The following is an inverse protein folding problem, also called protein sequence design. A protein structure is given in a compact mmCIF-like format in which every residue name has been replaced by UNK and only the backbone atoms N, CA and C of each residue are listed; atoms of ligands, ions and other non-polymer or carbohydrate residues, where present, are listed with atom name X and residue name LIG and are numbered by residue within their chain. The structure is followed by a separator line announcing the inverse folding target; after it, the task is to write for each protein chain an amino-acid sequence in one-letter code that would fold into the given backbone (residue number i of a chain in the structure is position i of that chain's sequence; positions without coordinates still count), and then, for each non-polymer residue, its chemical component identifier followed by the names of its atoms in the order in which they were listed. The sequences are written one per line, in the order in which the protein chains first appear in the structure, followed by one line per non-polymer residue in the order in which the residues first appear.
data_IF_272290404112
#
_entry.id   IF_272290404112
#
_cell.length_a   1.000
_cell.length_b   1.000
_cell.length_c   1.000
_cell.angle_alpha   90.00
_cell.angle_beta   90.00
_cell.angle_gamma   90.00
#
_symmetry.space_group_name_H-M   'P 1'
#
loop_
_entity.id
_entity.type
_entity.pdbx_description
1 polymer ?
#
# COMPACT_ATOMS: atom_id res chain seq x y z
N UNK A 1 -25.38 45.27 78.12
CA UNK A 1 -25.45 44.52 76.77
C UNK A 1 -23.91 44.54 76.49
N UNK A 2 -23.59 43.49 75.85
CA UNK A 2 -22.41 43.02 75.25
C UNK A 2 -22.67 42.73 73.60
N UNK A 3 -22.56 43.44 72.54
CA UNK A 3 -22.61 43.01 71.27
C UNK A 3 -21.47 42.12 71.29
N UNK A 4 -21.92 40.72 70.68
CA UNK A 4 -20.87 39.92 69.59
C UNK A 4 -20.53 40.15 68.76
N UNK A 5 -19.49 40.28 68.53
CA UNK A 5 -18.89 40.47 66.57
C UNK A 5 -19.08 39.28 65.95
N UNK A 6 -19.53 39.01 65.28
CA UNK A 6 -19.70 38.05 63.95
C UNK A 6 -18.73 37.82 62.98
N UNK A 7 -17.37 37.05 63.24
CA UNK A 7 -16.51 36.44 62.17
C UNK A 7 -17.10 35.99 60.78
N UNK A 8 -16.63 36.13 59.16
CA UNK A 8 -17.08 35.76 58.29
C UNK A 8 -16.60 34.26 58.20
N UNK A 9 -17.10 33.38 58.33
CA UNK A 9 -16.65 31.65 57.94
C UNK A 9 -16.89 30.87 56.42
N UNK A 10 -17.50 32.16 55.84
CA UNK A 10 -17.86 31.68 54.18
C UNK A 10 -16.82 31.38 53.48
N UNK A 11 -15.83 32.25 53.34
CA UNK A 11 -14.28 32.40 52.29
C UNK A 11 -13.83 30.88 52.19
N UNK A 12 -13.85 30.44 53.24
CA UNK A 12 -12.56 28.92 53.20
C UNK A 12 -13.29 27.54 52.94
N UNK A 13 -15.12 28.14 52.84
CA UNK A 13 -15.37 26.90 52.75
C UNK A 13 -15.86 26.76 50.90
N UNK A 14 -16.01 27.73 50.34
CA UNK A 14 -15.97 28.12 48.73
C UNK A 14 -14.38 27.34 48.35
N UNK A 15 -12.97 28.16 48.62
CA UNK A 15 -12.30 27.54 47.90
C UNK A 15 -11.91 26.35 47.91
N UNK A 16 -12.07 25.27 49.53
CA UNK A 16 -12.11 24.36 49.97
C UNK A 16 -12.96 23.26 48.94
N UNK A 17 -14.25 23.50 48.57
CA UNK A 17 -14.99 23.05 47.69
C UNK A 17 -14.29 22.93 46.14
N UNK A 18 -14.13 24.23 45.65
CA UNK A 18 -13.48 24.78 44.08
C UNK A 18 -12.03 23.89 44.11
N UNK A 19 -10.94 24.18 45.14
CA UNK A 19 -9.79 23.10 45.07
C UNK A 19 -10.49 21.22 45.03
N UNK A 20 -11.24 20.96 45.75
CA UNK A 20 -11.83 19.64 46.05
C UNK A 20 -12.17 19.34 43.89
N UNK A 21 -13.00 19.79 43.56
CA UNK A 21 -13.67 20.19 42.48
C UNK A 21 -12.55 20.41 41.21
N UNK A 22 -11.77 20.83 41.27
CA UNK A 22 -10.30 20.62 40.59
C UNK A 22 -9.51 19.52 40.52
N UNK A 23 -9.29 19.23 41.49
CA UNK A 23 -8.64 17.73 41.83
C UNK A 23 -9.08 16.94 41.28
N UNK A 24 -10.49 16.62 41.52
CA UNK A 24 -11.28 15.68 40.23
C UNK A 24 -11.24 15.63 39.17
N UNK A 25 -11.45 16.78 38.30
CA UNK A 25 -11.61 17.40 37.24
C UNK A 25 -9.95 16.71 36.81
N UNK A 26 -8.68 17.11 37.40
CA UNK A 26 -7.41 16.66 37.41
C UNK A 26 -7.22 15.15 37.00
N UNK A 27 -8.06 14.38 37.69
CA UNK A 27 -7.71 13.20 38.37
C UNK A 27 -8.37 12.45 36.88
N UNK A 28 -9.61 13.01 36.79
CA UNK A 28 -10.13 12.47 35.05
C UNK A 28 -9.65 12.69 34.18
N UNK A 29 -9.22 13.84 33.98
CA UNK A 29 -8.14 14.40 32.73
C UNK A 29 -7.08 13.33 32.75
N UNK A 30 -6.31 12.85 33.86
CA UNK A 30 -5.26 12.36 34.13
C UNK A 30 -5.30 10.92 33.45
N UNK A 31 -6.54 10.15 33.85
CA UNK A 31 -7.26 8.96 33.62
C UNK A 31 -7.71 8.48 31.94
N UNK A 32 -8.06 10.20 31.32
CA UNK A 32 -8.27 10.29 30.27
C UNK A 32 -6.96 9.84 29.22
N UNK A 33 -5.90 10.98 29.93
CA UNK A 33 -4.44 11.02 29.05
C UNK A 33 -3.85 9.59 29.01
N UNK A 34 -3.92 9.08 30.23
CA UNK A 34 -3.33 7.32 29.91
C UNK A 34 -4.15 6.28 29.40
N UNK A 35 -5.21 6.97 29.44
CA UNK A 35 -5.92 5.82 28.50
C UNK A 35 -5.56 5.97 26.89
N UNK A 36 -5.24 7.65 26.18
CA UNK A 36 -5.01 7.60 25.33
C UNK A 36 -3.64 7.33 24.57
N UNK A 37 -2.67 7.59 25.50
CA UNK A 37 -1.16 7.33 25.18
C UNK A 37 -1.24 5.76 25.31
N UNK A 38 -1.93 4.82 25.76
CA UNK A 38 -2.39 3.59 25.93
C UNK A 38 -2.56 3.24 24.46
N UNK A 39 -3.76 3.52 24.01
CA UNK A 39 -4.75 3.40 23.00
C UNK A 39 -3.60 3.86 21.88
N UNK A 40 -3.04 4.94 21.29
CA UNK A 40 -1.96 5.41 20.78
C UNK A 40 -0.98 4.48 20.33
N UNK A 41 -0.38 3.95 21.65
CA UNK A 41 0.64 2.74 21.56
C UNK A 41 0.04 1.80 20.92
N UNK A 42 -1.15 1.27 21.42
CA UNK A 42 -1.16 -0.16 20.41
C UNK A 42 -1.78 0.32 19.32
N UNK A 43 -2.73 1.09 18.96
CA UNK A 43 -2.95 1.23 17.46
C UNK A 43 -1.70 1.29 16.14
N UNK A 44 -0.72 2.40 17.08
CA UNK A 44 0.84 2.94 16.18
C UNK A 44 1.36 0.84 15.55
N UNK A 45 1.16 0.23 17.36
CA UNK A 45 2.14 -1.12 16.71
C UNK A 45 0.92 -1.79 15.97
N UNK A 46 -0.05 -1.98 16.21
CA UNK A 46 -1.19 -2.52 14.67
C UNK A 46 -0.70 -1.78 13.48
N UNK A 47 -0.49 -0.99 13.42
CA UNK A 47 -0.10 -0.60 11.99
C UNK A 47 0.66 -1.08 11.55
N UNK A 48 2.48 -0.85 12.67
CA UNK A 48 3.50 -1.14 12.06
C UNK A 48 3.30 -2.38 12.16
N UNK A 49 2.55 -3.88 12.71
CA UNK A 49 2.63 -4.78 12.70
C UNK A 49 2.00 -5.26 11.25
N UNK A 50 1.05 -4.94 10.38
CA UNK A 50 0.46 -4.73 9.39
C UNK A 50 0.89 -4.27 8.28
N UNK A 51 1.91 -3.67 8.43
CA UNK A 51 2.62 -3.06 7.45
C UNK A 51 3.60 -4.03 7.06
N UNK A 52 4.31 -4.50 8.37
CA UNK A 52 5.35 -5.59 8.19
C UNK A 52 4.96 -6.88 7.93
N UNK A 53 3.76 -7.64 7.79
CA UNK A 53 2.61 -8.66 7.42
C UNK A 53 2.96 -8.05 6.09
N UNK A 54 2.34 -6.83 5.18
CA UNK A 54 2.46 -6.36 3.71
C UNK A 54 3.69 -6.81 3.22
N UNK A 55 4.96 -6.30 3.95
CA UNK A 55 6.55 -6.34 3.24
C UNK A 55 7.00 -7.78 3.10
N UNK A 56 6.70 -8.76 4.47
CA UNK A 56 6.81 -10.62 4.47
C UNK A 56 5.83 -10.61 3.34
N UNK A 57 4.60 -10.37 3.12
CA UNK A 57 3.94 -10.74 1.89
C UNK A 57 4.44 -10.93 0.82
N UNK A 58 4.47 -9.83 0.47
CA UNK A 58 5.23 -9.24 -0.40
C UNK A 58 6.62 -10.21 -1.11
N UNK A 59 7.64 -10.47 0.12
CA UNK A 59 8.26 -10.67 -0.14
C UNK A 59 8.76 -12.30 -0.08
N UNK A 60 7.74 -13.00 0.36
CA UNK A 60 7.63 -14.17 -0.40
C UNK A 60 7.44 -14.44 -1.73
N UNK A 61 6.02 -13.77 -2.31
CA UNK A 61 5.59 -13.73 -3.40
C UNK A 61 6.74 -13.58 -3.99
N UNK A 62 7.38 -12.42 -4.02
CA UNK A 62 8.87 -12.29 -4.91
C UNK A 62 9.55 -13.04 -4.90
N UNK A 63 9.94 -13.88 -3.86
CA UNK A 63 10.64 -14.79 -3.56
C UNK A 63 10.77 -16.41 -5.04
N UNK A 64 9.39 -16.41 -3.99
CA UNK A 64 8.62 -18.04 -5.04
C UNK A 64 7.94 -17.41 -6.33
N UNK A 65 7.42 -16.55 -6.84
CA UNK A 65 7.77 -16.22 -8.38
C UNK A 65 8.64 -15.66 -9.17
N UNK A 66 9.72 -15.53 -8.68
CA UNK A 66 10.84 -14.68 -9.44
C UNK A 66 11.68 -15.71 -10.33
N UNK A 67 11.66 -17.20 -9.80
CA UNK A 67 12.15 -18.13 -11.00
C UNK A 67 11.35 -18.41 -12.12
N UNK A 68 9.84 -18.35 -12.15
CA UNK A 68 8.89 -18.55 -12.93
C UNK A 68 9.04 -17.15 -13.77
N UNK A 69 9.25 -15.85 -12.91
CA UNK A 69 9.50 -14.47 -14.17
C UNK A 69 11.22 -14.73 -14.65
N UNK A 70 11.62 -15.39 -14.02
CA UNK A 70 12.97 -15.53 -15.18
C UNK A 70 12.89 -16.61 -16.51
N UNK A 71 12.31 -18.05 -16.25
CA UNK A 71 11.45 -18.68 -17.55
C UNK A 71 10.76 -17.88 -18.25
N UNK A 72 10.23 -17.13 -17.90
CA UNK A 72 9.03 -16.11 -18.77
C UNK A 72 10.10 -15.27 -19.63
N UNK A 73 11.12 -14.62 -19.36
CA UNK A 73 11.96 -13.37 -19.91
C UNK A 73 13.02 -14.61 -20.49
N UNK A 74 13.45 -15.50 -20.15
CA UNK A 74 13.97 -16.21 -21.30
C UNK A 74 13.38 -16.76 -22.28
N UNK A 75 12.15 -17.52 -22.03
CA UNK A 75 11.30 -17.99 -22.91
C UNK A 75 10.62 -16.74 -24.37
N UNK A 76 10.56 -15.78 -23.71
CA UNK A 76 10.19 -14.16 -24.49
C UNK A 76 11.51 -14.12 -25.39
N UNK A 77 12.61 -13.62 -25.23
CA UNK A 77 13.91 -13.88 -25.82
C UNK A 77 14.27 -14.64 -26.82
N UNK A 78 14.16 -16.47 -26.53
CA UNK A 78 14.44 -17.27 -27.59
C UNK A 78 13.35 -17.17 -28.70
N UNK A 79 11.72 -16.70 -28.52
CA UNK A 79 10.50 -16.56 -29.45
C UNK A 79 11.08 -15.50 -30.24
N UNK A 80 11.86 -14.45 -29.52
CA UNK A 80 12.08 -13.26 -30.97
C UNK A 80 13.42 -13.49 -31.27
N UNK A 81 14.48 -14.62 -30.91
CA UNK A 81 15.76 -14.67 -31.55
C UNK A 81 15.16 -16.00 -32.76
N UNK A 82 14.57 -16.68 -32.63
CA UNK A 82 13.51 -18.14 -33.35
C UNK A 82 13.13 -17.17 -35.02
N UNK A 83 12.48 -15.95 -34.28
CA UNK A 83 11.52 -15.10 -35.44
C UNK A 83 12.39 -14.68 -36.09
N UNK A 84 13.75 -14.19 -35.68
CA UNK A 84 15.02 -12.91 -36.30
C UNK A 84 15.74 -14.12 -37.24
N UNK A 85 15.57 -15.33 -36.98
CA UNK A 85 16.63 -16.41 -37.55
C UNK A 85 16.16 -16.96 -38.79
N UNK A 86 14.21 -16.65 -38.57
CA UNK A 86 13.31 -17.38 -39.81
C UNK A 86 13.83 -16.72 -40.67
N UNK A 87 13.75 -15.58 -40.51
CA UNK A 87 13.44 -13.70 -41.46
C UNK A 87 14.71 -13.69 -42.25
N UNK A 88 16.28 -14.46 -41.53
CA UNK A 88 17.06 -14.00 -42.00
C UNK A 88 18.17 -15.71 -42.54
N UNK A 89 17.74 -16.87 -42.47
CA UNK A 89 18.36 -18.03 -42.75
C UNK A 89 17.39 -18.56 -44.10
N UNK A 90 16.26 -18.21 -43.81
CA UNK A 90 15.01 -18.32 -45.08
C UNK A 90 14.75 -17.38 -45.94
N UNK A 91 14.46 -17.96 -47.52
CA UNK A 91 14.11 -17.36 -48.26
C UNK A 91 12.67 -17.34 -48.30
N UNK A 92 11.43 -16.92 -48.50
CA UNK A 92 10.81 -16.88 -48.02
C UNK A 92 9.80 -16.27 -49.36
N UNK A 93 8.48 -16.21 -50.33
CA UNK A 93 7.68 -15.85 -50.99
C UNK A 93 7.06 -14.26 -50.30
N UNK A 94 6.78 -13.68 -51.31
CA UNK A 94 6.25 -12.58 -50.20
C UNK A 94 4.92 -12.30 -49.66
N UNK A 95 3.91 -12.82 -49.66
CA UNK A 95 2.66 -13.63 -49.09
C UNK A 95 3.04 -14.06 -47.92
N UNK A 96 3.71 -15.24 -48.04
CA UNK A 96 4.46 -16.25 -46.91
C UNK A 96 4.81 -15.53 -45.92
N UNK A 97 6.31 -14.34 -46.32
CA UNK A 97 6.77 -13.96 -45.69
C UNK A 97 5.66 -13.14 -44.66
N UNK A 98 5.03 -12.31 -45.36
CA UNK A 98 4.07 -11.52 -44.50
C UNK A 98 2.56 -12.17 -43.58
N UNK A 99 2.56 -13.30 -44.03
CA UNK A 99 1.94 -14.10 -43.36
C UNK A 99 2.58 -14.45 -41.81
N UNK A 100 3.82 -14.81 -41.81
CA UNK A 100 4.69 -15.25 -40.56
C UNK A 100 4.97 -14.09 -39.56
N UNK A 101 5.04 -13.03 -40.46
CA UNK A 101 5.25 -11.45 -40.16
C UNK A 101 3.76 -11.25 -39.07
N UNK A 102 2.83 -11.45 -39.65
CA UNK A 102 1.34 -11.47 -39.03
C UNK A 102 1.04 -12.36 -37.93
N UNK A 103 1.49 -13.31 -37.96
CA UNK A 103 1.71 -13.95 -36.92
C UNK A 103 2.59 -13.73 -35.51
N UNK A 104 3.86 -13.17 -35.86
CA UNK A 104 4.54 -12.84 -34.99
C UNK A 104 3.91 -11.67 -34.28
N UNK A 105 3.36 -10.88 -35.24
CA UNK A 105 3.00 -9.39 -34.46
C UNK A 105 1.56 -9.62 -33.83
N UNK A 106 1.13 -10.64 -34.14
CA UNK A 106 0.05 -11.34 -33.40
C UNK A 106 -0.03 -12.03 -32.12
N UNK A 107 1.07 -12.33 -31.61
CA UNK A 107 1.75 -13.01 -30.14
C UNK A 107 2.13 -11.89 -29.78
N UNK A 108 3.27 -10.47 -30.53
CA UNK A 108 2.64 -9.44 -29.25
C UNK A 108 1.59 -8.76 -28.60
N UNK A 109 0.54 -8.33 -30.05
CA UNK A 109 -0.95 -8.03 -29.67
C UNK A 109 -1.39 -8.98 -28.61
N UNK A 110 -1.19 -9.86 -29.03
CA UNK A 110 -1.58 -10.69 -27.61
C UNK A 110 -1.26 -10.97 -26.10
N UNK A 111 -0.07 -10.23 -26.15
CA UNK A 111 0.96 -9.81 -25.31
C UNK A 111 1.39 -11.82 -24.79
N UNK A 112 1.85 -12.16 -25.55
CA UNK A 112 2.14 -13.75 -25.29
C UNK A 112 4.07 -13.59 -25.24
N UNK A 113 4.17 -12.45 -25.83
CA UNK A 113 5.75 -12.17 -26.45
C UNK A 113 5.32 -10.62 -26.06
N UNK A 114 6.63 -9.34 -25.70
CA UNK A 114 6.90 -8.80 -25.44
C UNK A 114 6.99 -7.76 -27.16
N UNK A 115 6.44 -6.73 -26.75
CA UNK A 115 6.58 -6.03 -28.18
C UNK A 115 8.07 -5.56 -28.49
N UNK A 116 8.42 -6.21 -29.84
CA UNK A 116 9.72 -5.98 -30.62
C UNK A 116 10.18 -4.04 -30.21
N UNK A 117 10.79 -3.54 -29.00
CA UNK A 117 11.35 -2.31 -29.83
C UNK A 117 11.53 -1.71 -31.22
N UNK A 118 10.53 -0.75 -31.91
CA UNK A 118 11.17 -0.67 -33.20
C UNK A 118 12.63 0.49 -32.89
N UNK A 119 13.14 -0.16 -33.63
CA UNK A 119 14.47 0.08 -33.54
C UNK A 119 14.74 0.45 -35.45
N UNK A 120 14.34 1.58 -35.82
CA UNK A 120 14.48 1.94 -36.97
C UNK A 120 13.22 2.90 -38.31
N UNK A 121 13.71 4.04 -38.21
CA UNK A 121 12.52 4.60 -38.82
C UNK A 121 12.33 4.61 -40.77
N UNK A 122 12.71 3.34 -41.28
CA UNK A 122 12.07 3.20 -42.08
C UNK A 122 11.31 2.49 -43.15
N UNK A 123 11.16 1.51 -42.35
CA UNK A 123 9.99 0.93 -42.79
C UNK A 123 8.22 0.52 -42.65
N UNK A 124 8.12 2.16 -42.26
CA UNK A 124 6.83 2.18 -41.87
C UNK A 124 5.67 2.96 -42.55
N UNK A 125 5.54 3.12 -43.94
CA UNK A 125 4.92 3.97 -45.21
C UNK A 125 3.95 3.57 -45.39
N UNK A 126 3.80 1.67 -45.71
CA UNK A 126 3.08 1.21 -46.68
C UNK A 126 2.25 0.07 -45.78
N UNK A 127 2.75 -0.61 -44.80
CA UNK A 127 1.67 -1.91 -44.33
C UNK A 127 0.70 -1.64 -43.39
N UNK A 128 0.69 -0.77 -42.45
CA UNK A 128 -0.49 -0.39 -41.79
C UNK A 128 -1.93 0.64 -42.62
N UNK A 129 -1.58 0.79 -43.65
CA UNK A 129 -3.06 1.30 -44.16
C UNK A 129 -4.08 0.08 -45.09
N UNK A 130 -3.06 -0.45 -45.63
CA UNK A 130 -3.79 -1.60 -46.32
C UNK A 130 -4.29 -2.84 -45.54
N UNK A 131 -4.08 -3.21 -44.52
CA UNK A 131 -4.92 -4.09 -43.40
C UNK A 131 -5.87 -3.89 -43.10
N UNK A 132 -6.17 -2.15 -42.92
CA UNK A 132 -7.72 -1.65 -42.25
C UNK A 132 -7.79 -1.12 -43.31
N UNK A 133 -7.67 -0.55 -44.78
CA UNK A 133 -8.74 -0.55 -46.04
C UNK A 133 -9.61 -1.81 -46.47
N UNK A 134 -9.96 -2.53 -46.01
CA UNK A 134 -10.49 -3.83 -46.16
C UNK A 134 -11.92 -3.75 -45.57
N UNK A 135 -12.39 -2.87 -44.30
CA UNK A 135 -13.53 -3.21 -44.09
C UNK A 135 -13.74 -1.84 -43.47
N UNK A 136 -13.91 -0.68 -44.33
CA UNK A 136 -14.95 0.75 -43.86
C UNK A 136 -16.27 -0.01 -43.46
N UNK A 137 -16.58 0.08 -42.42
CA UNK A 137 -17.73 0.59 -41.71
C UNK A 137 -18.15 0.59 -40.33
N UNK A 138 -17.61 1.96 -40.04
CA UNK A 138 -18.01 2.79 -38.47
C UNK A 138 -17.79 1.48 -37.09
N UNK A 139 -16.81 1.96 -36.55
CA UNK A 139 -16.94 2.34 -35.11
C UNK A 139 -15.88 3.45 -34.93
N UNK A 140 -16.58 4.47 -34.01
CA UNK A 140 -16.16 5.90 -32.78
C UNK A 140 -15.79 5.36 -32.04
N UNK A 141 -14.97 4.36 -31.28
CA UNK A 141 -14.18 4.18 -30.51
C UNK A 141 -12.80 4.16 -30.05
N UNK A 142 -12.18 5.61 -30.35
CA UNK A 142 -10.45 5.65 -29.62
C UNK A 142 -10.14 7.58 -28.87
N UNK A 143 -11.50 7.72 -28.42
CA UNK A 143 -11.30 8.76 -26.91
C UNK A 143 -10.98 8.63 -25.51
N UNK A 144 -11.66 7.81 -25.10
CA UNK A 144 -11.52 7.94 -24.07
C UNK A 144 -10.31 7.14 -22.66
N UNK A 145 -9.36 6.73 -22.87
CA UNK A 145 -8.78 5.89 -22.78
C UNK A 145 -7.53 6.81 -21.49
N UNK A 146 -7.23 8.06 -22.34
CA UNK A 146 -6.31 8.98 -21.79
C UNK A 146 -7.24 10.40 -20.89
N UNK A 147 -7.88 10.40 -20.63
CA UNK A 147 -8.41 11.07 -20.02
C UNK A 147 -9.05 10.49 -18.60
N UNK A 148 -9.05 9.47 -18.35
CA UNK A 148 -9.18 8.36 -16.98
C UNK A 148 -8.27 8.16 -16.05
N UNK A 149 -6.87 8.28 -16.95
CA UNK A 149 -5.46 8.13 -16.26
C UNK A 149 -5.34 9.84 -15.77
N UNK A 150 -5.66 10.85 -16.26
CA UNK A 150 -5.21 12.03 -15.76
C UNK A 150 -6.06 12.67 -14.64
N UNK A 151 -7.63 11.88 -14.70
CA UNK A 151 -8.45 12.20 -13.88
C UNK A 151 -7.91 11.72 -12.22
N UNK A 152 -7.42 10.36 -12.32
CA UNK A 152 -7.07 9.71 -11.42
C UNK A 152 -5.67 10.42 -10.13
N UNK A 153 -4.89 10.77 -11.36
CA UNK A 153 -3.60 11.50 -10.50
C UNK A 153 -3.94 13.20 -10.27
N UNK A 154 -5.29 13.09 -10.53
CA UNK A 154 -5.63 14.96 -10.68
C UNK A 154 -6.74 14.59 -8.81
N UNK A 155 -7.03 14.01 -8.69
CA UNK A 155 -7.92 13.26 -7.56
C UNK A 155 -6.76 13.53 -6.06
N UNK A 156 -5.70 12.76 -6.41
CA UNK A 156 -4.75 12.71 -5.59
C UNK A 156 -4.55 14.04 -4.71
N UNK A 157 -4.46 15.19 -5.49
CA UNK A 157 -4.32 16.31 -4.97
C UNK A 157 -5.09 17.51 -4.45
N UNK A 158 -6.52 17.31 -4.55
CA UNK A 158 -7.44 18.39 -3.87
C UNK A 158 -7.49 17.20 -2.42
N UNK A 159 -7.25 17.03 -1.03
CA UNK A 159 -7.81 17.01 -0.18
C UNK A 159 -7.47 18.29 0.85
N UNK A 160 -7.71 19.51 0.86
CA UNK A 160 -6.99 20.77 1.34
C UNK A 160 -8.11 21.16 2.37
N UNK A 161 -7.76 20.39 3.32
CA UNK A 161 -8.60 20.90 4.42
C UNK A 161 -7.88 20.52 5.92
N UNK A 162 -8.17 21.20 6.88
CA UNK A 162 -7.61 22.08 7.58
C UNK A 162 -6.16 22.15 8.20
N UNK A 163 -5.13 23.11 7.47
CA UNK A 163 -3.74 22.85 8.07
C UNK A 163 -3.60 23.75 9.06
N UNK A 164 -4.36 24.15 9.95
CA UNK A 164 -4.47 24.40 11.47
C UNK A 164 -3.66 23.38 12.36
N UNK A 165 -4.86 22.60 12.65
CA UNK A 165 -4.40 21.22 13.71
C UNK A 165 -3.05 20.32 13.18
N UNK A 166 -2.83 20.21 12.14
CA UNK A 166 -0.96 19.61 11.61
C UNK A 166 -0.15 20.82 12.31
N UNK A 167 -0.50 21.81 12.11
CA UNK A 167 0.48 23.21 12.57
C UNK A 167 0.53 22.68 14.30
N UNK A 168 -0.43 22.82 14.97
CA UNK A 168 -0.14 22.85 16.40
C UNK A 168 0.26 21.29 17.00
N UNK A 169 -0.17 20.41 16.26
CA UNK A 169 0.63 18.87 17.05
C UNK A 169 1.66 19.18 16.53
N UNK A 170 2.40 19.75 15.21
CA UNK A 170 3.93 19.67 15.08
C UNK A 170 4.90 20.67 15.79
N UNK A 171 3.97 21.75 16.61
CA UNK A 171 4.30 22.86 17.12
C UNK A 171 4.74 22.25 18.37
N UNK A 172 3.59 21.24 18.69
CA UNK A 172 3.89 20.77 20.39
C UNK A 172 4.82 19.70 20.22
N UNK A 173 4.93 18.61 19.58
CA UNK A 173 5.77 17.67 19.09
C UNK A 173 7.10 18.36 19.37
N UNK A 174 7.05 19.23 18.42
CA UNK A 174 8.84 20.49 18.05
C UNK A 174 9.46 20.81 19.84
N UNK A 175 7.64 21.38 20.69
CA UNK A 175 8.18 21.78 21.64
C UNK A 175 8.88 20.66 22.81
N UNK A 176 8.15 19.74 22.74
CA UNK A 176 8.23 18.53 24.07
C UNK A 176 9.52 17.47 23.79
N UNK A 177 9.58 17.67 21.95
CA UNK A 177 11.39 17.34 22.00
C UNK A 177 12.40 17.84 22.41
N UNK A 178 12.32 19.61 22.07
CA UNK A 178 13.37 20.44 22.54
C UNK A 178 13.34 20.69 24.14
N UNK A 179 12.31 20.68 24.89
CA UNK A 179 12.11 20.55 26.59
C UNK A 179 13.22 18.78 26.84
N UNK A 180 12.92 17.92 26.13
CA UNK A 180 13.19 16.81 26.56
C UNK A 180 14.98 16.75 26.40
N UNK A 181 15.61 16.98 25.08
CA UNK A 181 16.54 17.15 24.34
C UNK A 181 17.15 18.52 25.32
N UNK A 182 16.88 19.58 25.90
CA UNK A 182 17.82 20.23 26.74
C UNK A 182 18.39 19.27 27.61
N UNK A 183 17.28 18.30 28.40
CA UNK A 183 17.19 18.03 30.00
C UNK A 183 18.50 16.84 29.70
N UNK A 184 18.02 15.64 28.55
CA UNK A 184 18.81 14.56 28.55
C UNK A 184 19.32 14.59 27.18
N UNK A 185 20.76 16.10 26.95
CA UNK A 185 21.70 15.70 26.11
C UNK A 185 23.03 15.22 26.49
N UNK A 186 23.42 14.23 25.82
CA UNK A 186 24.69 13.58 26.55
C UNK A 186 25.93 14.20 26.81
N UNK A 187 25.98 15.67 26.10
CA UNK A 187 27.11 16.54 26.16
C UNK A 187 26.74 17.52 27.67
N UNK A 188 26.02 17.20 28.39
CA UNK A 188 25.74 18.03 29.10
C UNK A 188 26.22 17.49 30.70
N UNK A 189 26.86 16.10 30.20
CA UNK A 189 26.85 15.20 32.14
C UNK A 189 28.66 15.20 31.19
N UNK A 190 29.13 14.76 32.58
CA UNK A 190 30.38 14.49 32.86
C UNK A 190 30.67 12.92 33.19
N UNK A 191 29.77 12.38 33.86
CA UNK A 191 29.59 11.23 34.29
C UNK A 191 29.53 9.80 33.69
N UNK A 192 30.09 9.21 33.18
CA UNK A 192 29.93 8.33 32.03
C UNK A 192 28.78 7.35 32.58
N UNK A 193 28.45 6.74 33.35
CA UNK A 193 27.27 6.05 33.68
C UNK A 193 25.52 6.90 33.51
N UNK A 194 25.87 8.11 33.70
CA UNK A 194 24.75 8.92 33.16
C UNK A 194 24.63 9.57 31.83
N UNK A 195 25.75 9.46 31.67
CA UNK A 195 26.26 9.67 29.79
C UNK A 195 25.07 8.62 29.11
N UNK A 196 25.40 7.55 29.30
CA UNK A 196 25.05 6.25 28.75
C UNK A 196 23.63 6.08 28.79
N UNK A 197 22.94 6.41 30.12
CA UNK A 197 21.52 6.63 30.29
C UNK A 197 20.93 7.70 29.29
N UNK A 198 21.16 8.77 29.58
CA UNK A 198 20.98 10.31 28.64
C UNK A 198 21.40 9.34 27.15
N UNK A 199 22.04 8.69 26.47
CA UNK A 199 22.34 8.61 25.29
C UNK A 199 21.09 7.61 24.63
N UNK A 200 20.65 7.15 25.68
CA UNK A 200 19.53 6.15 25.69
C UNK A 200 18.43 6.80 25.19
N UNK A 201 17.64 7.42 26.45
CA UNK A 201 16.85 7.92 26.36
C UNK A 201 16.58 9.21 25.20
N UNK A 202 17.55 9.65 24.84
CA UNK A 202 17.93 10.63 23.99
C UNK A 202 17.79 10.08 22.00
N UNK A 203 18.32 8.32 22.12
CA UNK A 203 18.08 7.81 20.89
C UNK A 203 16.23 7.27 20.90
N UNK A 204 15.66 7.26 22.06
CA UNK A 204 14.30 6.85 22.20
C UNK A 204 13.76 8.48 22.40
N UNK A 205 13.67 9.89 22.40
CA UNK A 205 13.12 11.25 21.82
C UNK A 205 13.09 11.08 20.61
N UNK A 206 14.80 10.81 19.84
CA UNK A 206 15.16 11.16 18.73
C UNK A 206 13.86 10.29 17.55
N UNK A 207 13.74 9.07 18.09
CA UNK A 207 12.66 8.28 17.24
C UNK A 207 11.39 8.72 17.62
N UNK A 208 10.92 9.00 18.51
CA UNK A 208 10.02 9.36 18.79
C UNK A 208 9.53 10.56 18.21
N UNK A 209 10.53 11.43 18.05
CA UNK A 209 10.42 12.82 16.96
C UNK A 209 9.96 12.80 15.88
N UNK A 210 11.03 11.46 14.98
CA UNK A 210 11.21 11.48 13.84
C UNK A 210 9.75 11.00 13.30
N UNK A 211 9.20 9.87 14.27
CA UNK A 211 7.66 8.80 14.40
C UNK A 211 6.58 10.30 14.31
N UNK A 212 6.62 11.37 14.87
CA UNK A 212 5.82 12.51 15.31
C UNK A 212 4.80 11.74 16.29
N UNK A 213 5.93 11.27 17.15
CA UNK A 213 4.96 10.52 18.33
C UNK A 213 4.76 11.17 19.53
N UNK A 214 3.87 12.15 19.65
CA UNK A 214 3.33 12.68 20.54
C UNK A 214 3.20 12.10 21.97
N UNK A 215 2.13 11.42 21.92
CA UNK A 215 2.28 10.32 22.71
C UNK A 215 3.73 9.91 23.18
N UNK A 216 4.58 9.15 22.72
CA UNK A 216 5.65 8.55 23.15
C UNK A 216 6.64 9.90 23.45
N UNK A 217 6.87 10.89 23.31
CA UNK A 217 7.27 12.30 24.14
C UNK A 217 6.91 12.60 25.56
N UNK A 218 5.25 12.47 25.99
CA UNK A 218 4.62 12.60 26.93
C UNK A 218 4.83 11.58 28.26
N UNK A 219 5.21 10.34 27.40
CA UNK A 219 5.53 9.29 28.46
C UNK A 219 6.77 9.52 28.92
N UNK A 220 8.01 10.12 28.31
CA UNK A 220 9.09 10.21 28.52
C UNK A 220 9.41 11.25 29.49
N UNK A 221 8.66 12.39 29.00
CA UNK A 221 8.65 13.61 30.00
C UNK A 221 7.83 13.22 31.21
N UNK A 222 6.59 12.38 31.30
CA UNK A 222 5.82 11.81 32.61
C UNK A 222 7.20 10.97 33.64
N UNK A 223 7.74 9.74 32.11
CA UNK A 223 9.07 8.63 33.67
C UNK A 223 9.73 9.78 34.33
N UNK A 224 10.37 10.68 33.44
CA UNK A 224 11.74 11.33 34.21
C UNK A 224 11.06 12.68 34.89
N UNK A 225 9.94 12.58 35.46
CA UNK A 225 9.18 13.77 35.93
C UNK A 225 9.74 15.45 35.65
N UNK A 226 9.80 15.21 34.47
CA UNK A 226 10.14 16.31 33.51
C UNK A 226 9.03 17.35 33.53
N UNK A 227 9.48 18.60 34.48
CA UNK A 227 7.92 19.40 34.24
C UNK A 227 8.00 20.71 35.58
N UNK A 228 6.99 21.66 35.51
CA UNK A 228 6.95 22.56 36.39
C UNK A 228 6.14 21.92 38.01
N UNK A 229 7.14 22.68 38.35
CA UNK A 229 6.50 22.34 40.11
C UNK A 229 5.27 23.05 40.49
N UNK A 230 4.56 21.94 40.74
CA UNK A 230 2.83 22.06 40.66
C UNK A 230 2.71 22.31 41.97
N UNK A 231 2.12 23.65 42.77
CA UNK A 231 1.40 23.60 44.18
C UNK A 231 0.03 22.87 44.77
N UNK A 232 0.18 21.74 44.82
CA UNK A 232 -1.37 21.19 45.26
C UNK A 232 -2.33 21.58 45.98
N UNK A 233 -1.74 22.89 46.75
CA UNK A 233 -3.14 23.60 47.10
C UNK A 233 -2.85 25.02 46.46
N UNK A 234 -2.74 25.33 45.40
CA UNK A 234 -2.93 26.71 44.58
C UNK A 234 -4.48 26.17 43.52
N UNK A 235 -5.04 27.34 43.59
CA UNK A 235 -6.33 26.62 42.93
C UNK A 235 -5.85 27.36 41.28
N UNK A 236 -4.69 28.32 41.47
CA UNK A 236 -4.29 28.73 39.68
C UNK A 236 -3.48 27.91 39.61
N UNK A 237 -2.85 26.84 39.98
CA UNK A 237 -1.41 26.00 39.53
C UNK A 237 -2.50 24.60 39.11
N UNK A 238 -3.46 24.34 39.47
CA UNK A 238 -4.25 23.35 39.48
C UNK A 238 -4.99 23.65 38.04
N UNK A 239 -5.50 25.02 37.66
CA UNK A 239 -6.40 25.19 36.95
C UNK A 239 -5.34 25.65 36.15
N UNK A 240 -3.88 25.98 35.65
CA UNK A 240 -3.24 25.75 34.77
C UNK A 240 -3.07 23.99 34.03
N UNK A 241 -2.84 23.40 35.17
CA UNK A 241 -2.50 21.75 34.90
C UNK A 241 -3.30 21.23 33.94
N UNK A 242 -5.07 21.68 34.65
CA UNK A 242 -6.22 20.81 33.63
C UNK A 242 -5.99 21.68 32.46
N UNK A 243 -5.69 22.78 32.32
CA UNK A 243 -5.91 23.63 31.09
C UNK A 243 -4.83 22.69 29.87
N UNK A 244 -3.26 22.74 30.62
CA UNK A 244 -2.48 21.74 29.87
C UNK A 244 -2.74 20.56 29.56
N UNK A 245 -3.65 19.84 30.52
CA UNK A 245 -3.91 17.81 30.34
C UNK A 245 -5.12 18.18 29.02
N UNK A 246 -5.99 19.33 29.33
CA UNK A 246 -6.74 19.02 28.16
C UNK A 246 -6.58 19.17 27.18
N UNK A 247 -5.18 20.30 26.69
CA UNK A 247 -5.03 20.62 25.26
C UNK A 247 -4.04 19.44 24.72
N UNK A 248 -3.33 19.04 25.95
CA UNK A 248 -2.92 17.19 25.41
C UNK A 248 -3.90 16.33 24.64
N UNK A 249 -4.64 16.82 25.68
CA UNK A 249 -5.61 15.47 25.07
C UNK A 249 -6.65 15.42 24.16
N UNK A 250 -6.71 16.66 23.57
CA UNK A 250 -7.48 17.12 22.43
C UNK A 250 -6.17 16.80 21.25
N UNK A 251 -4.62 16.86 21.26
CA UNK A 251 -3.85 16.77 20.42
C UNK A 251 -3.82 15.20 20.14
N UNK A 252 -3.88 14.05 21.58
CA UNK A 252 -3.58 12.78 21.75
C UNK A 252 -4.63 12.11 20.69
N UNK A 253 -6.52 12.45 21.40
CA UNK A 253 -7.16 12.03 20.49
C UNK A 253 -6.99 12.32 19.06
N UNK A 254 -6.97 13.36 18.56
CA UNK A 254 -6.90 13.78 17.30
C UNK A 254 -5.62 12.79 16.85
N UNK A 255 -4.50 12.18 17.21
CA UNK A 255 -3.82 11.57 16.72
C UNK A 255 -4.46 10.02 17.03
N UNK A 256 -4.69 9.29 18.08
CA UNK A 256 -5.49 8.52 17.78
C UNK A 256 -6.56 8.18 16.60
N UNK A 257 -7.64 8.76 16.41
CA UNK A 257 -8.18 8.82 15.25
C UNK A 257 -7.70 9.24 13.93
N UNK A 258 -6.72 9.77 14.06
CA UNK A 258 -5.34 9.70 12.77
C UNK A 258 -5.10 8.56 12.25
N UNK A 259 -4.43 7.62 13.24
CA UNK A 259 -4.08 6.14 13.60
C UNK A 259 -4.97 5.30 12.92
N UNK A 260 -6.07 5.74 13.49
CA UNK A 260 -7.18 4.69 13.28
C UNK A 260 -7.47 4.40 12.01
N UNK A 261 -7.74 6.25 11.17
CA UNK A 261 -8.25 6.21 9.41
C UNK A 261 -6.76 5.58 8.78
N UNK A 262 -5.52 5.55 9.24
CA UNK A 262 -4.04 5.40 8.56
C UNK A 262 -4.20 4.03 8.24
N UNK A 263 -4.49 2.88 9.17
CA UNK A 263 -4.85 1.28 9.62
C UNK A 263 -5.95 1.22 9.05
N UNK A 264 -7.25 1.92 8.45
CA UNK A 264 -7.90 1.53 7.72
C UNK A 264 -7.81 1.36 6.43
N UNK A 265 -7.31 2.68 5.85
CA UNK A 265 -6.58 2.90 4.56
C UNK A 265 -5.85 1.85 4.15
N UNK A 266 -4.74 1.66 5.28
CA UNK A 266 -3.69 0.27 4.49
C UNK A 266 -4.47 -0.95 4.63
N UNK A 267 -5.17 -1.10 5.80
CA UNK A 267 -6.04 -2.72 5.33
C UNK A 267 -6.74 -2.58 4.29
N UNK A 268 -7.40 -1.40 3.68
CA UNK A 268 -8.43 -1.62 2.55
C UNK A 268 -7.78 -0.86 1.22
N UNK A 269 -6.42 -1.30 1.12
CA UNK A 269 -5.44 -1.47 0.50
C UNK A 269 -5.30 -2.35 -0.83
N UNK A 270 -5.44 -2.63 -2.38
CA UNK A 270 -5.13 -3.92 -2.56
C UNK A 270 -4.33 -4.86 -1.54
N UNK A 271 -3.05 -4.48 -1.62
CA UNK A 271 -1.89 -5.53 -0.86
C UNK A 271 -2.27 -5.73 0.58
N UNK A 272 -3.18 -4.69 1.19
CA UNK A 272 -3.67 -4.84 2.65
C UNK A 272 -4.91 -5.93 2.61
N UNK A 273 -5.81 -5.95 1.53
CA UNK A 273 -6.62 -7.12 1.34
C UNK A 273 -6.02 -8.38 0.93
N UNK A 274 -4.99 -8.73 0.26
CA UNK A 274 -4.61 -9.82 -0.11
C UNK A 274 -3.59 -9.85 1.23
N UNK A 275 -3.09 -9.70 2.19
CA UNK A 275 -2.80 -9.89 3.33
C UNK A 275 -3.92 -10.91 4.46
N UNK A 276 -5.19 -10.56 4.19
CA UNK A 276 -6.42 -10.72 4.70
C UNK A 276 -6.72 -12.23 4.12
N UNK A 277 -6.19 -11.87 3.08
CA UNK A 277 -6.73 -13.09 1.77
C UNK A 277 -6.11 -14.10 2.49
N UNK A 278 -5.14 -14.40 2.18
CA UNK A 278 -3.74 -14.93 2.57
C UNK A 278 -4.11 -15.55 3.40
N UNK A 279 -3.71 -14.70 4.87
CA UNK A 279 -4.25 -14.88 5.84
C UNK A 279 -5.45 -16.44 6.07
N UNK A 280 -6.03 -15.65 5.53
CA UNK A 280 -7.81 -16.79 6.05
C UNK A 280 -7.74 -17.81 5.30
N UNK A 281 -6.74 -17.85 4.28
CA UNK A 281 -6.43 -19.49 3.12
C UNK A 281 -5.30 -20.33 4.17
N UNK A 282 -4.91 -19.79 4.38
CA UNK A 282 -3.36 -20.33 5.47
C UNK A 282 -4.30 -21.18 6.53
N UNK A 283 -5.24 -20.50 7.46
CA UNK A 283 -6.01 -20.91 8.11
C UNK A 283 -6.91 -21.71 8.04
N UNK A 284 -7.23 -21.93 6.97
CA UNK A 284 -8.17 -22.93 6.51
C UNK A 284 -7.03 -24.24 5.59
N UNK A 285 -5.52 -23.91 5.83
CA UNK A 285 -4.66 -25.22 5.56
C UNK A 285 -4.56 -25.05 3.80
N UNK A 286 -5.00 -23.80 3.07
CA UNK A 286 -4.53 -23.48 1.42
C UNK A 286 -3.29 -22.84 1.27
N UNK A 287 -2.08 -22.98 0.62
CA UNK A 287 -1.39 -22.14 0.07
C UNK A 287 -1.43 -21.26 -0.39
N UNK A 288 -1.90 -20.29 -0.74
CA UNK A 288 -2.39 -18.87 -1.96
C UNK A 288 -0.98 -19.09 -2.75
N UNK A 289 0.07 -18.55 -1.97
CA UNK A 289 0.91 -18.26 -2.73
C UNK A 289 1.63 -19.83 -3.68
N UNK A 290 1.19 -20.46 -3.27
CA UNK A 290 1.84 -21.70 -3.71
C UNK A 290 0.91 -22.14 -5.24
N UNK A 291 -0.37 -21.76 -5.01
CA UNK A 291 -1.37 -21.96 -5.89
C UNK A 291 -0.96 -20.63 -7.39
N UNK A 292 -0.64 -19.62 -6.54
CA UNK A 292 -0.38 -18.74 -7.66
C UNK A 292 1.02 -18.69 -8.91
N UNK A 293 1.84 -19.44 -7.71
CA UNK A 293 2.84 -20.02 -9.19
C UNK A 293 2.84 -21.00 -9.10
N UNK A 294 1.59 -22.30 -9.09
CA UNK A 294 0.92 -23.33 -9.78
C UNK A 294 0.30 -22.59 -10.94
N UNK A 295 0.16 -21.54 -11.20
CA UNK A 295 -1.10 -20.65 -12.60
C UNK A 295 0.03 -20.25 -13.27
N UNK A 296 1.23 -19.40 -12.51
CA UNK A 296 2.23 -19.03 -13.63
C UNK A 296 2.79 -20.26 -14.19
N UNK A 297 3.25 -21.75 -13.38
CA UNK A 297 3.92 -22.55 -14.04
C UNK A 297 2.95 -23.32 -15.29
N UNK A 298 1.64 -22.93 -15.02
CA UNK A 298 0.99 -23.58 -16.23
C UNK A 298 0.71 -22.63 -17.33
N UNK A 299 0.70 -21.24 -17.40
CA UNK A 299 1.33 -19.98 -18.23
C UNK A 299 2.47 -20.05 -19.04
N UNK A 300 3.68 -20.88 -18.10
CA UNK A 300 4.72 -20.96 -18.98
C UNK A 300 4.80 -21.96 -19.41
N UNK A 301 4.03 -23.30 -19.07
CA UNK A 301 3.92 -24.27 -20.31
C UNK A 301 3.46 -23.86 -21.53
N UNK A 302 2.12 -22.99 -21.48
CA UNK A 302 1.90 -22.82 -22.45
C UNK A 302 2.87 -21.92 -23.69
N UNK A 303 3.30 -20.93 -23.22
CA UNK A 303 4.39 -19.88 -23.89
C UNK A 303 5.35 -20.92 -24.15
N UNK A 304 5.81 -22.06 -23.63
CA UNK A 304 7.06 -22.78 -23.69
C UNK A 304 6.70 -23.73 -25.17
N UNK A 305 5.34 -24.13 -25.15
CA UNK A 305 4.93 -25.03 -26.31
C UNK A 305 4.71 -23.61 -27.69
N UNK A 306 4.57 -22.61 -27.58
CA UNK A 306 4.78 -22.02 -28.64
C UNK A 306 5.83 -21.26 -29.06
N UNK A 307 7.01 -21.48 -28.06
CA UNK A 307 8.31 -21.39 -28.47
C UNK A 307 8.80 -22.73 -28.90
N UNK A 308 8.26 -23.73 -28.93
CA UNK A 308 8.98 -25.09 -29.42
C UNK A 308 8.17 -25.25 -30.61
N UNK A 309 7.03 -24.73 -30.57
CA UNK A 309 6.32 -24.81 -32.40
C UNK A 309 7.02 -23.91 -32.87
N UNK A 310 7.53 -23.05 -32.99
CA UNK A 310 8.01 -21.44 -33.34
C UNK A 310 9.52 -22.23 -33.56
N UNK A 311 9.68 -23.17 -32.65
CA UNK A 311 11.42 -23.73 -33.34
C UNK A 311 11.32 -25.10 -33.88
N UNK A 312 10.26 -25.28 -34.06
CA UNK A 312 9.87 -26.77 -35.23
C UNK A 312 9.88 -26.45 -36.63
N UNK A 313 9.46 -25.11 -36.70
CA UNK A 313 8.90 -24.41 -37.85
C UNK A 313 10.53 -24.18 -38.22
N UNK A 314 11.37 -23.07 -37.55
CA UNK A 314 13.11 -23.31 -37.24
C UNK A 314 13.41 -23.77 -38.60
N UNK A 315 13.32 -25.36 -37.74
CA UNK A 315 14.06 -26.48 -37.77
C UNK A 315 13.46 -27.12 -39.24
N UNK A 316 12.38 -26.85 -39.23
CA UNK A 316 11.62 -27.66 -40.46
C UNK A 316 11.08 -29.08 -40.35
N UNK A 317 10.73 -29.00 -39.44
CA UNK A 317 9.73 -30.03 -39.06
C UNK A 317 8.51 -30.35 -39.01
N UNK A 318 8.10 -28.67 -39.61
CA UNK A 318 6.58 -28.20 -40.01
C UNK A 318 6.34 -27.68 -40.78
N UNK A 319 5.23 -27.57 -41.92
CA UNK A 319 5.27 -26.96 -42.67
C UNK A 319 4.89 -25.55 -42.49
N UNK A 320 5.28 -24.41 -43.82
CA UNK A 320 4.16 -23.30 -43.47
C UNK A 320 2.36 -23.34 -43.43
N UNK A 321 2.08 -24.31 -43.79
CA UNK A 321 0.69 -24.56 -43.64
C UNK A 321 0.50 -25.08 -42.32
N UNK A 322 1.10 -26.01 -41.80
CA UNK A 322 1.01 -26.17 -40.57
C UNK A 322 1.04 -24.78 -39.39
N UNK A 323 2.68 -24.35 -40.13
CA UNK A 323 2.42 -22.82 -39.17
C UNK A 323 1.96 -22.09 -38.76
N UNK A 324 1.52 -21.78 -40.09
CA UNK A 324 -0.09 -20.93 -40.15
C UNK A 324 -1.44 -21.06 -39.29
N UNK A 325 -1.55 -22.43 -39.14
CA UNK A 325 -2.92 -22.81 -38.12
C UNK A 325 -2.19 -23.28 -36.90
N UNK A 326 -1.55 -22.62 -36.58
CA UNK A 326 -0.88 -22.49 -35.27
C UNK A 326 -0.71 -23.46 -34.45
N UNK A 327 -0.37 -23.49 -33.07
CA UNK A 327 0.36 -25.12 -31.90
C UNK A 327 -1.70 -25.51 -31.54
N UNK A 328 -1.51 -26.67 -31.58
CA UNK A 328 -2.65 -27.37 -31.50
C UNK A 328 -2.72 -27.24 -29.82
N UNK A 329 -1.84 -26.62 -29.07
CA UNK A 329 -2.51 -26.25 -27.79
C UNK A 329 -3.55 -24.85 -27.72
N UNK A 330 -3.09 -23.80 -28.34
CA UNK A 330 -3.98 -22.93 -28.40
C UNK A 330 -5.49 -23.12 -29.08
N UNK A 331 -5.82 -24.20 -30.01
CA UNK A 331 -6.64 -24.28 -30.50
C UNK A 331 -7.62 -25.29 -29.76
N UNK A 332 -7.00 -26.00 -28.76
CA UNK A 332 -7.39 -26.84 -27.20
C UNK A 332 -8.20 -25.96 -26.84
N UNK A 333 -7.35 -25.00 -26.29
CA UNK A 333 -7.62 -23.60 -25.29
C UNK A 333 -9.00 -23.03 -26.30
N UNK A 334 -8.59 -22.45 -27.28
CA UNK A 334 -9.92 -21.95 -28.04
C UNK A 334 -11.12 -22.53 -28.08
N UNK A 335 -11.31 -23.96 -27.81
CA UNK A 335 -12.29 -24.93 -28.00
C UNK A 335 -12.98 -25.06 -26.69
N UNK A 336 -12.36 -25.27 -25.83
CA UNK A 336 -13.03 -25.24 -24.66
C UNK A 336 -13.24 -24.39 -23.77
N UNK A 337 -12.70 -22.70 -23.64
CA UNK A 337 -13.43 -21.67 -23.93
C UNK A 337 -14.61 -21.58 -24.75
N UNK A 338 -14.41 -22.20 -25.88
CA UNK A 338 -16.18 -21.94 -26.98
C UNK A 338 -17.29 -22.62 -26.06
N UNK A 339 -16.72 -23.70 -25.54
CA UNK A 339 -17.47 -25.08 -24.90
C UNK A 339 -18.14 -24.27 -23.73
N UNK A 340 -17.46 -23.35 -22.98
CA UNK A 340 -18.00 -23.36 -21.18
C UNK A 340 -18.93 -21.70 -21.81
N UNK A 341 -18.43 -21.32 -22.58
CA UNK A 341 -19.23 -20.30 -23.29
C UNK A 341 -20.67 -20.44 -23.52
N UNK A 342 -20.61 -21.56 -24.48
CA UNK A 342 -22.15 -22.08 -24.57
C UNK A 342 -22.86 -22.88 -23.97
N UNK A 343 -22.09 -23.22 -22.87
CA UNK A 343 -22.47 -23.79 -21.90
C UNK A 343 -23.35 -23.19 -20.63
N UNK A 344 -22.37 -21.65 -20.52
CA UNK A 344 -23.22 -20.86 -19.71
C UNK A 344 -24.64 -20.02 -20.67
N UNK A 345 -24.36 -20.18 -21.44
CA UNK A 345 -25.34 -19.71 -22.50
C UNK A 345 -26.46 -20.51 -22.67
N UNK A 346 -26.31 -21.54 -22.68
CA UNK A 346 -27.03 -23.18 -22.69
C UNK A 346 -27.96 -22.56 -20.95
N UNK A 347 -27.51 -22.60 -19.88
CA UNK A 347 -27.97 -22.15 -18.56
C UNK A 347 -28.66 -20.97 -18.53
N UNK A 348 -28.30 -20.14 -18.86
CA UNK A 348 -28.95 -19.06 -18.64
C UNK A 348 -30.31 -19.18 -19.85
N UNK A 349 -30.22 -19.67 -21.26
CA UNK A 349 -31.60 -19.58 -21.91
C UNK A 349 -32.57 -21.11 -21.06
N UNK A 350 -31.79 -22.26 -20.44
CA UNK A 350 -32.87 -22.83 -20.17
C UNK A 350 -33.53 -22.26 -18.43
N UNK A 351 -32.69 -21.07 -17.78
CA UNK A 351 -33.13 -20.52 -16.65
C UNK A 351 -34.37 -19.26 -17.32
N UNK A 352 -34.36 -18.90 -18.76
CA UNK A 352 -35.34 -17.72 -19.32
C UNK A 352 -35.87 -19.21 -19.70
N UNK A 353 -36.41 -20.57 -19.88
CA UNK A 353 -37.55 -20.98 -20.11
C UNK A 353 -38.34 -22.14 -19.32
N UNK A 354 -37.97 -21.45 -17.80
CA UNK A 354 -38.83 -22.71 -16.65
C UNK A 354 -39.48 -21.06 -15.84
N UNK A 355 -39.89 -19.94 -16.41
CA UNK A 355 -40.18 -19.00 -16.14
C UNK A 355 -42.15 -19.11 -17.15
#
# INVERSE_FOLDING_TARGET
MPRKSSSPSHTHQTTSLALSSLHIRLETLDKEHQWLLKQIKRKRTELNNFVEQMRSLATDIFHRCSPSFQKLVDIDREIHTLFAEIFTVRKFGKQSKKDIEGVYYQLQLAGIISPKPKNNEEDQDTELDELFATNEEEDDFSGESTEEYRQYQRTQQEIEFPSRSKSDAARKIRQTFLSLAEIFHPDKVKDDETQMRHTEIMKEINKAYKEGDLARLLEIEQQHQVGETIDSNSEDDLTRKCTRIEQQNELLKNQYETLKNELRIVKNTPEGAMVSDCRKAVREGIDPIGHMVEQVESEIQVISAIRDFVKDFREQKITIKEFLRGPEILRQMSRETMEDLLEEMFAELNDMMVY
#
